data_IF_351898328358
#
_entry.id   IF_351898328358
#
_cell.length_a   1.000
_cell.length_b   1.000
_cell.length_c   1.000
_cell.angle_alpha   90.00
_cell.angle_beta   90.00
_cell.angle_gamma   90.00
#
_symmetry.space_group_name_H-M   'P 1'
#
loop_
_entity.id
_entity.type
_entity.pdbx_description
1 polymer ?
#
# COMPACT_ATOMS: atom_id res chain seq x y z
N UNK A 1 -30.35 -31.75 40.39
CA UNK A 1 -28.97 -31.73 40.75
C UNK A 1 -28.79 -31.62 38.90
N UNK A 2 -29.26 -30.52 37.88
CA UNK A 2 -28.88 -30.33 36.19
C UNK A 2 -27.79 -30.84 36.38
N UNK A 3 -26.81 -32.09 35.62
CA UNK A 3 -25.67 -31.59 34.70
C UNK A 3 -25.79 -30.53 33.48
N UNK A 4 -24.69 -29.66 33.82
CA UNK A 4 -24.64 -28.79 32.71
C UNK A 4 -23.93 -29.49 31.31
N UNK A 5 -23.89 -29.41 30.52
CA UNK A 5 -23.48 -29.72 29.11
C UNK A 5 -22.39 -28.90 28.82
N UNK A 6 -21.11 -29.03 28.83
CA UNK A 6 -20.08 -28.07 28.24
C UNK A 6 -20.23 -28.56 26.78
N UNK A 7 -20.43 -27.27 26.12
CA UNK A 7 -20.90 -27.31 24.39
C UNK A 7 -19.04 -27.32 23.93
N UNK A 8 -18.74 -28.30 22.69
CA UNK A 8 -17.30 -27.90 22.59
C UNK A 8 -17.06 -26.73 21.36
N UNK A 9 -16.01 -26.25 21.24
CA UNK A 9 -15.35 -24.87 20.76
C UNK A 9 -15.20 -25.36 19.27
N UNK A 10 -16.07 -24.31 18.68
CA UNK A 10 -16.24 -24.72 17.48
C UNK A 10 -14.80 -24.52 16.74
N UNK A 11 -13.76 -25.41 16.13
CA UNK A 11 -12.94 -25.27 15.34
C UNK A 11 -13.22 -24.35 14.09
N UNK A 12 -13.19 -23.27 13.78
CA UNK A 12 -13.60 -22.51 12.09
C UNK A 12 -12.12 -22.86 11.54
N UNK A 13 -12.70 -24.16 10.65
CA UNK A 13 -11.24 -25.03 9.88
C UNK A 13 -11.43 -23.26 8.47
N UNK A 14 -10.16 -23.24 9.02
CA UNK A 14 -9.41 -22.26 8.00
C UNK A 14 -9.49 -22.70 6.61
N UNK A 15 -10.03 -22.18 5.62
CA UNK A 15 -10.36 -22.43 4.16
C UNK A 15 -9.16 -22.59 3.64
N UNK A 16 -8.54 -23.71 3.04
CA UNK A 16 -7.46 -22.85 2.35
C UNK A 16 -7.72 -21.99 1.66
N UNK A 17 -6.83 -21.40 1.56
CA UNK A 17 -6.43 -19.80 0.53
C UNK A 17 -5.93 -20.84 -0.45
N UNK A 18 -6.50 -20.81 -1.86
CA UNK A 18 -6.02 -20.55 -2.87
C UNK A 18 -4.62 -20.33 -3.36
N UNK A 19 -3.91 -20.66 -4.00
CA UNK A 19 -2.70 -19.96 -4.88
C UNK A 19 -2.84 -18.47 -4.77
N UNK A 20 -2.16 -17.97 -4.05
CA UNK A 20 -2.12 -15.96 -4.09
C UNK A 20 -1.71 -15.74 -5.75
N UNK A 21 -2.45 -15.07 -6.24
CA UNK A 21 -2.20 -14.59 -7.28
C UNK A 21 -0.80 -14.10 -7.04
N UNK A 22 -0.10 -13.97 -8.78
CA UNK A 22 1.20 -13.40 -9.02
C UNK A 22 0.90 -11.79 -8.48
N UNK A 23 1.70 -11.01 -7.93
CA UNK A 23 1.58 -9.30 -8.44
C UNK A 23 2.76 -8.87 -8.96
N UNK A 24 2.31 -7.93 -10.37
CA UNK A 24 3.04 -7.33 -11.42
C UNK A 24 3.30 -6.00 -11.20
N UNK A 25 3.96 -5.34 -11.34
CA UNK A 25 4.41 -4.24 -10.39
C UNK A 25 4.79 -3.23 -11.49
N UNK A 26 4.27 -1.86 -11.87
CA UNK A 26 4.96 -0.80 -13.22
C UNK A 26 4.94 0.02 -12.36
N UNK A 27 5.79 0.83 -13.35
CA UNK A 27 6.40 2.53 -13.03
C UNK A 27 6.16 3.35 -13.91
N UNK A 28 5.55 4.55 -13.65
CA UNK A 28 5.61 5.25 -14.57
C UNK A 28 5.39 6.88 -14.27
N UNK A 29 6.37 7.57 -15.19
CA UNK A 29 6.69 9.15 -15.10
C UNK A 29 5.42 10.14 -14.84
N UNK A 30 4.41 10.35 -15.29
CA UNK A 30 3.19 10.66 -15.19
C UNK A 30 2.20 9.99 -15.10
N UNK A 31 1.84 9.71 -13.94
CA UNK A 31 1.20 9.10 -13.77
C UNK A 31 -0.94 9.47 -14.28
N UNK A 32 -1.06 8.59 -14.71
CA UNK A 32 -2.41 8.76 -15.31
C UNK A 32 -3.82 9.34 -14.87
N UNK A 33 -4.58 10.35 -15.44
CA UNK A 33 -5.21 10.85 -14.72
C UNK A 33 -6.35 9.96 -13.55
N UNK A 34 -6.57 8.72 -14.04
CA UNK A 34 -7.39 7.75 -13.52
C UNK A 34 -6.91 7.13 -12.20
N UNK A 35 -5.31 7.36 -11.77
CA UNK A 35 -4.68 7.33 -10.56
C UNK A 35 -4.78 8.85 -9.82
N UNK A 36 -4.61 9.66 -10.49
CA UNK A 36 -4.41 11.02 -9.87
C UNK A 36 -5.64 11.71 -9.39
N UNK A 37 -7.08 11.33 -10.38
CA UNK A 37 -8.11 12.41 -10.01
C UNK A 37 -8.48 12.45 -8.58
N UNK A 38 -8.61 13.73 -8.04
CA UNK A 38 -9.13 13.89 -6.98
C UNK A 38 -7.92 13.69 -5.96
N UNK A 39 -6.75 13.74 -6.35
CA UNK A 39 -5.60 13.35 -5.18
C UNK A 39 -4.33 14.12 -5.43
N UNK A 40 -3.74 14.53 -6.67
CA UNK A 40 -2.82 15.35 -6.96
C UNK A 40 -2.38 16.14 -7.60
N UNK A 41 -1.65 16.84 -8.02
CA UNK A 41 -1.00 17.85 -8.83
C UNK A 41 -0.84 17.23 -10.41
N UNK A 42 -1.07 17.76 -11.43
CA UNK A 42 -1.02 17.14 -12.55
C UNK A 42 0.34 16.38 -13.17
N UNK A 43 1.06 16.57 -12.04
CA UNK A 43 2.24 15.83 -12.37
C UNK A 43 2.81 14.98 -11.32
N UNK A 44 2.70 13.43 -11.11
CA UNK A 44 3.14 12.43 -10.10
C UNK A 44 4.38 11.39 -10.54
N UNK A 45 4.91 10.64 -10.13
CA UNK A 45 5.25 9.80 -10.32
C UNK A 45 4.21 8.68 -9.49
N UNK A 46 4.56 7.30 -10.63
CA UNK A 46 3.62 6.17 -9.66
C UNK A 46 4.38 5.00 -10.16
N UNK A 47 4.16 4.23 -8.51
CA UNK A 47 4.21 2.99 -9.08
C UNK A 47 3.07 2.27 -8.88
N UNK A 48 2.77 1.03 -9.46
CA UNK A 48 1.49 0.13 -9.36
C UNK A 48 1.53 -1.09 -9.00
N UNK A 49 0.76 -1.97 -8.07
CA UNK A 49 0.75 -3.14 -8.01
C UNK A 49 -0.28 -3.43 -8.89
N UNK A 50 -0.60 -4.49 -9.53
CA UNK A 50 -1.25 -5.20 -10.29
C UNK A 50 -1.58 -6.86 -10.35
N UNK A 51 -2.52 -7.61 -9.94
CA UNK A 51 -2.95 -8.99 -10.01
C UNK A 51 -1.93 -9.48 -11.71
N UNK A 52 -1.87 -10.79 -12.08
CA UNK A 52 -0.92 -10.97 -13.13
C UNK A 52 -2.95 -11.15 -14.25
N UNK A 53 -3.73 -10.72 -13.89
CA UNK A 53 -5.24 -10.01 -15.00
C UNK A 53 -5.02 -8.63 -14.99
N UNK A 54 -4.49 -8.24 -14.51
CA UNK A 54 -4.38 -6.84 -14.47
C UNK A 54 -5.60 -5.71 -13.62
N UNK A 55 -5.74 -6.56 -12.73
CA UNK A 55 -6.50 -5.86 -11.84
C UNK A 55 -5.52 -4.83 -10.82
N UNK A 56 -6.32 -3.99 -10.53
CA UNK A 56 -5.11 -2.83 -9.70
C UNK A 56 -5.51 -3.03 -8.28
N UNK A 57 -4.57 -3.21 -7.64
CA UNK A 57 -4.54 -3.72 -6.41
C UNK A 57 -4.13 -2.89 -5.43
N UNK A 58 -2.82 -2.11 -5.31
CA UNK A 58 -2.28 -0.93 -4.91
C UNK A 58 -1.74 0.31 -5.66
N UNK A 59 -1.31 0.82 -5.17
CA UNK A 59 -1.14 2.31 -5.99
C UNK A 59 0.41 3.30 -4.83
N UNK A 60 1.07 3.24 -5.36
CA UNK A 60 2.03 4.93 -4.69
C UNK A 60 2.50 5.98 -5.94
N UNK A 61 1.95 7.28 -5.14
CA UNK A 61 2.38 8.26 -5.81
C UNK A 61 3.39 9.31 -5.34
N UNK A 62 4.15 10.10 -6.13
CA UNK A 62 4.98 10.83 -5.23
C UNK A 62 5.43 11.88 -6.50
N UNK A 63 5.69 13.06 -5.37
CA UNK A 63 6.09 14.11 -6.30
C UNK A 63 7.18 13.81 -6.96
N UNK A 64 6.96 14.88 -8.19
CA UNK A 64 7.77 15.01 -9.20
C UNK A 64 9.40 15.83 -8.85
N UNK A 65 8.56 16.76 -8.27
CA UNK A 65 9.72 18.39 -8.08
C UNK A 65 9.90 18.03 -6.41
N UNK A 66 9.71 17.30 -5.46
CA UNK A 66 10.40 17.71 -4.30
C UNK A 66 10.23 15.69 -3.15
N UNK A 67 9.91 14.94 -4.03
CA UNK A 67 9.74 13.53 -4.12
C UNK A 67 8.60 13.06 -2.84
N UNK A 68 7.82 14.06 -2.78
CA UNK A 68 6.92 13.54 -1.36
C UNK A 68 5.90 12.80 -1.60
N UNK A 69 5.39 11.87 -0.82
CA UNK A 69 4.88 10.80 -1.07
C UNK A 69 3.11 10.93 -1.01
N UNK A 70 2.06 11.31 -1.54
CA UNK A 70 1.10 11.85 -1.29
C UNK A 70 0.05 10.59 -1.23
N UNK A 71 0.17 10.01 -1.61
CA UNK A 71 -0.46 8.50 -1.81
C UNK A 71 -0.16 7.50 -1.68
N UNK A 72 -0.43 6.34 -0.99
CA UNK A 72 -0.12 5.22 -0.66
C UNK A 72 -1.13 3.89 -0.18
N UNK A 73 -1.54 3.50 -0.98
CA UNK A 73 -3.26 2.41 -0.80
C UNK A 73 -2.64 0.77 -1.63
N UNK A 74 -2.85 0.46 -0.79
CA UNK A 74 -3.29 -1.61 -0.83
C UNK A 74 -4.83 -1.92 -0.63
N UNK A 75 -5.34 -2.51 -1.87
CA UNK A 75 -6.82 -3.11 -1.39
C UNK A 75 -7.10 -3.76 -0.58
N UNK A 76 -8.46 -3.46 0.34
CA UNK A 76 -8.63 -4.46 1.97
C UNK A 76 -8.36 -5.79 1.83
N UNK A 77 -8.06 -6.27 1.01
CA UNK A 77 -8.00 -8.07 0.75
C UNK A 77 -6.06 -8.51 0.15
N UNK A 78 -5.99 -7.29 -0.14
CA UNK A 78 -4.79 -7.54 -0.14
C UNK A 78 -3.22 -6.87 0.85
N UNK A 79 -4.00 -6.57 1.96
CA UNK A 79 -3.05 -5.65 3.05
C UNK A 79 -2.38 -7.13 3.74
N UNK A 80 -1.44 -6.50 4.48
CA UNK A 80 -0.48 -7.25 4.95
C UNK A 80 0.16 -8.27 4.70
N UNK A 81 0.43 -8.65 3.07
CA UNK A 81 0.98 -9.20 2.12
C UNK A 81 2.25 -8.56 1.59
N UNK A 82 2.79 -7.63 2.69
CA UNK A 82 4.27 -6.73 2.25
C UNK A 82 4.68 -5.54 0.59
N UNK A 83 2.58 -5.93 -0.14
CA UNK A 83 2.55 -5.26 -1.14
C UNK A 83 3.44 -3.53 -1.32
N UNK A 84 2.69 -3.07 0.22
CA UNK A 84 3.28 -1.54 0.24
C UNK A 84 5.13 -1.56 0.29
N UNK A 85 5.19 -1.79 0.94
CA UNK A 85 6.82 -1.91 0.82
C UNK A 85 7.35 -2.35 -0.33
N UNK A 86 7.09 -3.18 -1.22
CA UNK A 86 7.61 -3.67 -2.09
C UNK A 86 7.07 -2.38 -3.30
N UNK A 87 5.97 -1.81 -3.40
CA UNK A 87 5.61 -0.31 -4.21
C UNK A 87 6.83 0.37 -3.71
N UNK A 88 7.06 0.89 -2.40
CA UNK A 88 8.22 1.58 -2.04
C UNK A 88 9.33 1.35 -1.93
N UNK A 89 10.24 0.31 -2.24
CA UNK A 89 11.60 -0.38 -2.79
C UNK A 89 11.76 -0.03 -3.98
N UNK A 90 10.69 -0.70 -4.92
CA UNK A 90 10.57 -0.19 -6.15
C UNK A 90 10.65 1.41 -6.83
N UNK A 91 9.79 1.92 -6.12
CA UNK A 91 9.85 3.77 -6.08
C UNK A 91 11.25 4.39 -5.96
N UNK A 92 12.05 3.85 -5.06
CA UNK A 92 13.50 4.51 -4.76
C UNK A 92 14.07 3.55 -5.67
N UNK A 93 13.75 2.12 -6.13
CA UNK A 93 15.02 1.64 -7.25
C UNK A 93 14.95 2.18 -8.74
N UNK A 94 13.67 2.53 -8.89
CA UNK A 94 13.35 3.10 -9.99
C UNK A 94 13.92 4.58 -10.12
N UNK A 95 13.67 5.58 -8.98
CA UNK A 95 13.79 6.66 -9.04
C UNK A 95 15.81 7.18 -9.57
N UNK A 96 16.47 5.89 -8.63
CA UNK A 96 18.20 5.80 -8.96
C UNK A 96 18.25 5.87 -10.44
N UNK A 97 18.07 4.27 -10.96
CA UNK A 97 18.03 3.74 -12.23
C UNK A 97 17.46 4.75 -13.26
N UNK A 98 17.11 5.54 -13.06
CA UNK A 98 16.35 6.68 -14.07
C UNK A 98 16.29 8.16 -14.16
N UNK A 99 16.97 8.49 -13.12
CA UNK A 99 17.26 10.06 -12.41
C UNK A 99 15.72 10.86 -12.11
N UNK A 100 14.73 9.52 -11.73
CA UNK A 100 13.67 10.73 -10.95
C UNK A 100 14.29 11.14 -9.57
N UNK A 101 13.85 11.78 -9.04
CA UNK A 101 13.49 12.51 -7.55
C UNK A 101 12.91 11.28 -6.63
N UNK A 102 13.92 11.06 -5.77
CA UNK A 102 13.35 9.95 -4.88
C UNK A 102 12.05 10.06 -3.97
N UNK A 103 11.51 9.45 -3.96
CA UNK A 103 10.40 9.43 -2.79
C UNK A 103 10.61 9.57 -1.48
N UNK A 104 10.06 10.79 -0.46
CA UNK A 104 9.88 10.34 0.93
C UNK A 104 8.84 10.98 1.72
N UNK A 105 9.04 10.63 2.48
CA UNK A 105 7.99 10.60 3.51
C UNK A 105 8.01 11.63 4.06
N UNK A 106 6.62 12.33 4.80
CA UNK A 106 6.73 13.29 5.86
C UNK A 106 7.61 12.67 7.11
N UNK A 107 8.35 13.80 7.68
CA UNK A 107 8.98 13.85 8.74
C UNK A 107 8.21 14.67 9.98
N UNK A 108 7.08 15.44 9.35
CA UNK A 108 6.54 16.43 10.02
C UNK A 108 5.67 15.89 10.92
N UNK A 109 5.86 15.46 12.26
CA UNK A 109 4.65 15.44 13.39
C UNK A 109 3.80 16.39 13.41
N UNK A 110 3.13 16.30 13.39
CA UNK A 110 1.86 17.31 13.87
C UNK A 110 1.68 17.57 14.99
N UNK A 111 1.37 18.33 16.01
CA UNK A 111 0.68 18.28 17.53
C UNK A 111 0.21 17.19 18.05
N UNK A 112 -1.18 17.23 17.31
CA UNK A 112 -1.67 15.74 17.33
C UNK A 112 -1.49 14.02 17.07
N UNK A 113 -0.33 14.12 16.51
CA UNK A 113 0.81 12.88 15.93
C UNK A 113 1.54 12.61 17.41
N UNK A 114 2.39 13.50 17.57
CA UNK A 114 3.18 13.74 18.83
C UNK A 114 2.37 13.23 19.91
N UNK A 115 1.34 14.13 20.41
CA UNK A 115 0.27 13.76 21.59
C UNK A 115 -0.16 12.36 21.90
N UNK A 116 0.19 11.35 20.44
CA UNK A 116 -0.61 10.52 20.03
C UNK A 116 0.56 9.51 20.87
N UNK A 117 1.73 9.59 19.86
CA UNK A 117 3.23 8.71 20.12
C UNK A 117 3.57 9.24 21.65
N UNK A 118 3.27 10.05 22.52
CA UNK A 118 3.60 9.91 23.76
C UNK A 118 2.60 9.47 25.04
N UNK A 119 1.65 9.14 24.09
CA UNK A 119 0.46 7.89 25.02
C UNK A 119 1.00 6.47 25.03
N UNK A 120 1.54 6.28 23.95
CA UNK A 120 2.41 4.78 23.57
C UNK A 120 3.51 4.07 25.34
#
# INVERSE_FOLDING_TARGET
MSMSTMAAPHRLTRAAAGPVPEIVYRSVRHAPSRLTEGLAPASVYAVTAETADGRLVGRLLWDHHDGMVWWVGVERDWRRQGIATAMWQIAHRKADTVGWTRPVHSTSLLPDGRAWIASL
#
